data_IF_777330835388
#
_entry.id   IF_777330835388
#
_cell.length_a   1.000
_cell.length_b   1.000
_cell.length_c   1.000
_cell.angle_alpha   90.00
_cell.angle_beta   90.00
_cell.angle_gamma   90.00
#
_symmetry.space_group_name_H-M   'P 1'
#
loop_
_entity.id
_entity.type
_entity.pdbx_description
1 polymer ?
#
# COMPACT_ATOMS: atom_id res chain seq x y z
N UNK A 1 -17.06 -4.77 5.53
CA UNK A 1 -16.72 -3.35 6.90
C UNK A 1 -16.21 -1.90 6.12
N UNK A 2 -16.15 -0.88 7.02
CA UNK A 2 -15.21 -0.03 6.00
C UNK A 2 -13.84 -0.14 6.74
N UNK A 3 -13.53 0.11 6.26
CA UNK A 3 -11.45 0.35 6.46
C UNK A 3 -11.05 1.88 6.62
N UNK A 4 -11.49 2.56 5.67
CA UNK A 4 -11.39 3.87 5.67
C UNK A 4 -12.80 4.75 5.13
N UNK A 5 -13.12 5.79 6.43
CA UNK A 5 -13.70 6.70 5.86
C UNK A 5 -13.84 8.15 5.78
N UNK A 6 -13.86 8.96 4.40
CA UNK A 6 -13.54 10.16 4.58
C UNK A 6 -15.05 11.09 4.06
N UNK A 7 -14.97 11.59 4.71
CA UNK A 7 -16.86 12.56 4.58
C UNK A 7 -16.22 14.42 4.89
N UNK A 8 -16.72 14.96 3.83
CA UNK A 8 -16.46 15.92 3.71
C UNK A 8 -15.07 16.93 3.65
N UNK A 9 -14.21 15.98 3.22
CA UNK A 9 -12.99 16.36 3.81
C UNK A 9 -12.47 18.00 3.01
N UNK A 10 -12.48 18.77 4.13
CA UNK A 10 -11.32 20.29 3.25
C UNK A 10 -9.82 20.13 3.90
N UNK A 11 -8.91 21.09 2.55
CA UNK A 11 -7.69 21.01 3.06
C UNK A 11 -7.36 22.05 2.34
N UNK A 12 -6.93 23.54 2.53
CA UNK A 12 -6.02 24.45 2.14
C UNK A 12 -4.94 24.53 2.57
N UNK A 13 -3.75 25.46 1.56
CA UNK A 13 -2.22 25.80 2.46
C UNK A 13 -2.15 27.33 2.05
N UNK A 14 -3.44 27.85 1.03
CA UNK A 14 -3.50 28.72 1.02
C UNK A 14 -4.51 29.38 1.28
N UNK A 15 -4.99 30.57 2.11
CA UNK A 15 -6.41 31.42 1.84
C UNK A 15 -6.89 31.22 0.32
N UNK A 16 -8.18 30.68 0.59
CA UNK A 16 -9.03 30.94 -0.36
C UNK A 16 -8.82 30.00 -1.87
N UNK A 17 -7.78 28.81 -1.55
CA UNK A 17 -7.93 27.92 -2.31
C UNK A 17 -7.65 26.45 -1.79
N UNK A 18 -8.82 25.68 -1.93
CA UNK A 18 -8.58 24.70 -1.58
C UNK A 18 -8.21 23.39 -2.13
N UNK A 19 -7.27 22.30 -1.56
CA UNK A 19 -6.56 21.62 -2.70
C UNK A 19 -7.44 19.82 -2.17
N UNK A 20 -8.17 20.05 -1.49
CA UNK A 20 -9.22 18.89 -1.23
C UNK A 20 -10.53 19.85 -0.83
N UNK A 21 -11.90 19.70 -1.52
CA UNK A 21 -12.64 20.90 -1.26
C UNK A 21 -14.01 19.79 -1.67
N UNK A 22 -14.55 19.29 0.22
CA UNK A 22 -15.42 18.56 0.24
C UNK A 22 -15.15 16.97 -0.06
N UNK A 23 -14.22 16.22 -0.19
CA UNK A 23 -14.25 15.07 -0.61
C UNK A 23 -14.72 13.74 0.33
N UNK A 24 -15.10 13.10 -0.10
CA UNK A 24 -16.13 12.17 -0.01
C UNK A 24 -16.08 10.83 -0.35
N UNK A 25 -15.68 9.50 0.65
CA UNK A 25 -15.78 8.15 0.20
C UNK A 25 -15.47 7.14 0.78
N UNK A 26 -15.76 5.90 0.93
CA UNK A 26 -15.45 4.84 1.81
C UNK A 26 -14.54 3.91 0.67
N UNK A 27 -13.71 3.16 2.37
CA UNK A 27 -13.08 1.57 1.34
C UNK A 27 -13.56 1.18 2.40
N UNK A 28 -14.33 -0.07 1.39
CA UNK A 28 -14.79 -1.63 2.23
C UNK A 28 -13.14 -2.26 2.89
N UNK A 29 -13.60 -3.00 3.72
CA UNK A 29 -12.64 -4.46 4.04
C UNK A 29 -12.56 -5.09 2.83
N UNK A 30 -11.13 -5.19 2.46
CA UNK A 30 -10.65 -6.03 1.80
C UNK A 30 -10.75 -6.22 0.02
N UNK A 31 -11.43 -4.49 -0.02
CA UNK A 31 -11.29 -3.66 -1.49
C UNK A 31 -10.32 -2.99 -1.79
N UNK A 32 -9.83 -3.14 -3.28
CA UNK A 32 -8.96 -2.60 -3.96
C UNK A 32 -9.31 -1.22 -4.53
N UNK A 33 -9.16 -0.04 -4.39
CA UNK A 33 -9.47 1.33 -4.91
C UNK A 33 -8.61 1.91 -5.19
N UNK A 34 -8.68 2.18 -6.66
CA UNK A 34 -7.26 2.98 -7.56
C UNK A 34 -8.23 4.72 -7.72
N UNK A 35 -7.31 5.35 -7.30
CA UNK A 35 -7.62 7.07 -6.95
C UNK A 35 -7.20 7.58 -8.81
N UNK A 36 -7.14 7.98 -9.22
CA UNK A 36 -6.88 8.63 -10.23
C UNK A 36 -7.48 9.88 -10.76
N UNK A 37 -6.49 10.85 -11.34
CA UNK A 37 -6.31 12.58 -11.23
C UNK A 37 -5.42 12.74 -11.89
N UNK A 38 -5.67 14.79 -12.29
CA UNK A 38 -4.40 14.85 -12.69
C UNK A 38 -3.42 15.31 -11.26
N UNK A 39 -1.64 15.37 -11.81
CA UNK A 39 -1.21 16.22 -10.89
C UNK A 39 -1.44 17.25 -10.25
N UNK A 40 -1.31 17.31 -8.80
CA UNK A 40 -1.50 18.58 -8.19
C UNK A 40 -3.66 18.71 -7.52
N UNK A 41 -4.08 17.50 -7.80
CA UNK A 41 -5.17 17.51 -7.91
C UNK A 41 -5.75 17.28 -6.24
N UNK A 42 -4.68 17.02 -5.56
CA UNK A 42 -4.46 16.73 -3.74
C UNK A 42 -4.26 15.06 -3.61
N UNK A 43 -4.32 14.51 -4.13
CA UNK A 43 -3.89 12.88 -4.50
C UNK A 43 -2.92 12.51 -2.93
N UNK A 44 -1.80 13.00 -2.92
CA UNK A 44 -0.62 13.09 -2.03
C UNK A 44 -1.35 13.63 -0.82
N UNK A 45 -1.95 14.87 -0.82
CA UNK A 45 -2.61 15.29 0.52
C UNK A 45 -3.31 14.58 0.75
N UNK A 46 -4.07 13.91 0.55
CA UNK A 46 -4.93 13.08 1.04
C UNK A 46 -4.22 11.99 1.73
N UNK A 47 -3.19 10.99 1.42
CA UNK A 47 -2.36 10.12 1.75
C UNK A 47 -2.00 10.70 3.11
N UNK A 48 -1.13 12.10 3.01
CA UNK A 48 -0.55 12.59 4.25
C UNK A 48 -1.79 13.27 5.68
N UNK A 49 -2.96 13.09 4.82
CA UNK A 49 -3.60 13.03 5.99
C UNK A 49 -4.08 11.74 6.79
N UNK A 50 -4.46 10.81 5.95
CA UNK A 50 -4.82 10.00 6.25
C UNK A 50 -3.44 9.11 6.82
N UNK A 51 -2.52 9.20 6.66
CA UNK A 51 -0.92 9.34 7.31
C UNK A 51 -1.17 9.77 9.11
N UNK A 52 -1.74 10.81 9.40
CA UNK A 52 -1.81 11.61 10.34
C UNK A 52 -0.29 12.89 10.51
N UNK A 53 0.05 12.37 9.10
CA UNK A 53 1.53 13.30 8.87
C UNK A 53 0.83 14.99 8.86
N UNK A 54 -0.25 15.31 7.92
CA UNK A 54 -0.42 16.92 8.18
C UNK A 54 -2.50 16.62 9.08
N UNK A 55 -2.64 17.92 9.10
CA UNK A 55 -4.17 17.88 10.25
C UNK A 55 -5.23 18.93 8.59
N UNK A 56 -6.52 18.12 8.20
CA UNK A 56 -7.29 18.57 7.86
C UNK A 56 -7.95 20.15 8.37
N UNK A 57 -9.13 20.44 7.41
CA UNK A 57 -9.58 22.12 7.84
C UNK A 57 -10.86 21.58 8.15
N UNK A 58 -11.90 20.94 7.38
CA UNK A 58 -12.92 20.46 7.71
C UNK A 58 -12.92 19.40 7.19
N UNK A 59 -14.40 18.24 7.78
CA UNK A 59 -14.78 16.97 7.51
C UNK A 59 -14.35 15.81 8.63
N UNK A 60 -14.50 14.88 8.21
CA UNK A 60 -14.21 13.87 8.98
C UNK A 60 -12.94 12.68 8.49
N UNK A 61 -12.41 12.04 9.27
CA UNK A 61 -11.90 10.98 8.42
C UNK A 61 -11.76 10.08 9.77
N UNK A 62 -12.23 8.49 8.92
CA UNK A 62 -11.98 7.61 10.10
C UNK A 62 -11.48 6.29 9.34
N UNK A 63 -10.39 5.84 10.49
CA UNK A 63 -9.78 4.77 9.83
C UNK A 63 -10.21 3.35 10.72
N UNK A 64 -11.08 2.17 10.77
CA UNK A 64 -11.06 1.10 11.37
C UNK A 64 -10.23 0.77 12.52
N UNK A 65 -10.58 0.94 14.11
CA UNK A 65 -10.00 0.54 14.99
C UNK A 65 -9.44 -0.65 14.90
N UNK A 66 -8.12 -0.69 15.41
CA UNK A 66 -7.23 -1.46 15.27
C UNK A 66 -6.22 -2.14 14.36
N UNK A 67 -6.48 -1.82 12.86
CA UNK A 67 -6.02 -1.94 11.68
C UNK A 67 -5.03 -0.87 11.51
N UNK A 68 -3.91 -1.62 11.15
CA UNK A 68 -2.29 -0.88 11.16
C UNK A 68 -2.28 -0.32 9.07
N UNK A 69 -1.98 0.85 9.69
CA UNK A 69 -1.83 1.34 7.62
C UNK A 69 -0.87 1.58 7.57
N UNK A 70 -0.03 1.22 6.39
CA UNK A 70 1.09 0.66 6.03
C UNK A 70 0.98 1.93 4.20
N UNK A 71 1.86 3.26 4.09
CA UNK A 71 2.03 3.96 3.43
C UNK A 71 3.27 3.72 2.26
N UNK A 72 2.83 3.23 1.02
CA UNK A 72 4.33 3.71 0.33
C UNK A 72 4.27 5.03 -0.91
N UNK A 73 4.46 6.19 -0.18
CA UNK A 73 4.56 7.57 -0.44
C UNK A 73 5.77 7.17 -1.32
N UNK A 74 6.99 8.40 -1.35
CA UNK A 74 7.92 8.53 -1.68
C UNK A 74 8.92 8.42 -1.28
N UNK A 75 9.95 7.02 -1.70
CA UNK A 75 10.77 6.48 -0.90
C UNK A 75 11.36 6.71 0.89
N UNK A 76 11.06 5.87 1.30
CA UNK A 76 11.63 6.63 2.85
C UNK A 76 13.00 6.70 2.42
N UNK A 77 13.44 7.62 3.33
CA UNK A 77 14.90 7.76 3.53
C UNK A 77 15.40 7.11 4.77
N UNK A 78 16.38 5.93 4.31
CA UNK A 78 17.00 4.81 5.11
C UNK A 78 18.91 5.74 5.76
N UNK A 79 19.16 5.42 6.62
CA UNK A 79 20.25 5.62 6.79
C UNK A 79 21.37 5.58 6.21
N UNK A 80 22.34 6.51 5.72
CA UNK A 80 23.45 6.07 4.90
C UNK A 80 24.07 4.65 4.93
N UNK A 81 24.50 4.32 4.03
CA UNK A 81 25.09 2.59 3.97
C UNK A 81 23.73 1.67 4.34
N UNK A 82 22.68 1.64 4.69
CA UNK A 82 22.08 0.86 4.65
C UNK A 82 21.91 -0.13 3.52
N UNK A 83 21.78 -1.84 3.33
CA UNK A 83 21.88 -2.66 2.70
C UNK A 83 20.16 -2.68 2.34
N UNK A 84 19.71 -3.11 1.18
CA UNK A 84 18.10 -3.97 0.93
C UNK A 84 17.74 -4.76 2.12
N UNK A 85 18.84 -6.07 2.48
CA UNK A 85 18.63 -6.39 3.51
C UNK A 85 18.23 -5.80 4.96
N UNK A 86 19.25 -4.66 5.36
CA UNK A 86 18.57 -3.91 6.39
C UNK A 86 17.46 -3.09 5.99
N UNK A 87 16.34 -2.87 5.33
CA UNK A 87 15.51 -2.51 4.89
C UNK A 87 14.30 -3.11 5.01
N UNK A 88 15.19 -4.70 4.67
CA UNK A 88 14.01 -5.49 5.17
C UNK A 88 13.94 -5.95 6.07
N UNK A 89 15.06 -5.87 7.41
CA UNK A 89 14.89 -6.54 8.81
C UNK A 89 13.98 -5.19 9.27
N UNK A 90 14.45 -4.21 8.97
CA UNK A 90 13.56 -3.00 9.56
C UNK A 90 11.61 -3.21 10.09
N UNK A 91 11.81 -4.18 9.06
CA UNK A 91 10.12 -4.45 8.89
C UNK A 91 9.96 -5.55 10.06
N UNK A 92 10.90 -5.44 10.97
CA UNK A 92 10.66 -6.33 12.21
C UNK A 92 11.10 -5.76 13.55
N UNK A 93 11.26 -4.58 13.44
CA UNK A 93 12.40 -3.62 14.05
C UNK A 93 11.39 -4.34 15.86
N UNK A 94 10.39 -4.19 15.58
CA UNK A 94 9.81 -4.39 17.52
C UNK A 94 9.50 -5.93 17.60
N UNK A 95 9.95 -6.58 16.56
CA UNK A 95 10.32 -8.48 17.00
C UNK A 95 12.12 -8.28 17.31
N UNK A 96 12.35 -7.82 16.79
CA UNK A 96 14.30 -7.66 17.16
C UNK A 96 14.19 -6.42 18.49
N UNK A 97 13.55 -5.78 19.07
CA UNK A 97 13.28 -5.11 20.34
C UNK A 97 13.37 -6.27 21.54
N UNK A 98 11.84 -7.26 21.19
CA UNK A 98 11.49 -7.63 21.77
C UNK A 98 12.28 -8.77 22.61
N UNK A 99 13.34 -9.90 21.09
CA UNK A 99 13.98 -10.45 21.53
C UNK A 99 15.21 -10.27 22.03
N UNK A 100 15.89 -8.96 22.08
CA UNK A 100 16.80 -8.39 22.52
C UNK A 100 16.77 -8.15 24.17
N UNK A 101 15.39 -7.53 24.69
CA UNK A 101 14.99 -7.55 25.64
C UNK A 101 15.02 -9.49 26.47
N UNK A 102 14.51 -10.00 26.04
CA UNK A 102 14.50 -11.73 26.37
C UNK A 102 15.69 -11.87 26.58
N UNK A 103 16.67 -11.88 25.48
CA UNK A 103 18.18 -11.77 25.71
C UNK A 103 18.68 -11.46 27.38
N UNK A 104 18.41 -9.95 26.86
CA UNK A 104 18.31 -9.92 28.35
C UNK A 104 18.34 -9.61 29.74
N UNK A 105 16.53 -10.09 29.72
CA UNK A 105 16.21 -10.78 30.82
C UNK A 105 16.78 -12.10 31.22
N UNK A 106 16.95 -13.01 30.02
CA UNK A 106 17.43 -14.57 30.39
C UNK A 106 18.87 -14.16 31.21
N UNK A 107 19.14 -13.04 30.52
CA UNK A 107 21.16 -13.17 31.51
C UNK A 107 20.67 -12.27 33.39
N UNK A 108 19.87 -11.60 33.20
CA UNK A 108 19.16 -10.67 34.47
C UNK A 108 18.69 -12.29 35.73
N UNK A 109 18.03 -12.86 34.70
CA UNK A 109 17.23 -14.19 35.26
C UNK A 109 18.31 -15.03 35.77
N UNK A 110 19.59 -14.96 35.43
CA UNK A 110 21.22 -16.09 35.96
C UNK A 110 20.98 -15.36 37.12
N UNK A 111 21.30 -14.37 37.90
CA UNK A 111 21.17 -13.68 39.19
C UNK A 111 20.11 -13.31 40.10
N UNK A 112 19.00 -13.31 39.75
CA UNK A 112 17.70 -13.06 40.27
C UNK A 112 16.51 -13.62 39.28
N UNK A 113 15.94 -14.25 40.32
CA UNK A 113 14.33 -15.06 40.18
C UNK A 113 13.65 -14.74 40.53
N UNK A 114 13.37 -12.99 40.67
CA UNK A 114 11.89 -12.16 41.14
C UNK A 114 10.93 -12.76 40.04
N UNK A 115 9.97 -13.20 40.59
CA UNK A 115 8.26 -13.12 39.92
C UNK A 115 8.39 -12.06 38.86
N UNK A 116 8.35 -10.32 39.09
CA UNK A 116 8.78 -9.21 38.54
C UNK A 116 9.00 -9.76 37.20
N UNK A 117 10.82 -10.32 37.38
CA UNK A 117 11.16 -10.44 35.45
C UNK A 117 11.00 -12.28 35.24
N UNK A 118 10.39 -13.29 35.78
CA UNK A 118 9.82 -13.83 35.45
C UNK A 118 8.40 -13.84 34.29
N UNK A 119 7.24 -12.73 35.08
CA UNK A 119 6.03 -12.72 34.73
C UNK A 119 6.48 -11.58 33.20
N UNK A 120 7.68 -10.78 33.23
CA UNK A 120 8.26 -9.98 32.40
C UNK A 120 8.31 -10.91 30.75
N UNK A 121 9.33 -11.94 31.28
CA UNK A 121 9.97 -12.43 30.65
C UNK A 121 8.74 -13.57 29.73
N UNK A 122 7.73 -14.23 30.05
CA UNK A 122 6.52 -14.75 30.00
C UNK A 122 5.89 -14.20 28.92
N UNK A 123 5.36 -12.92 29.75
CA UNK A 123 4.31 -11.80 28.48
C UNK A 123 5.25 -11.46 27.19
N UNK A 124 6.75 -10.87 27.10
CA UNK A 124 7.58 -10.92 26.19
C UNK A 124 7.56 -12.23 24.98
N UNK A 125 7.99 -13.26 25.54
CA UNK A 125 8.00 -14.20 24.97
C UNK A 125 6.26 -14.95 24.07
N UNK A 126 5.17 -15.26 25.18
CA UNK A 126 4.41 -15.06 24.33
C UNK A 126 3.64 -13.89 23.49
N UNK A 127 4.00 -12.79 23.47
CA UNK A 127 4.19 -11.82 22.28
C UNK A 127 5.22 -12.29 21.66
N UNK A 128 6.09 -12.17 21.53
CA UNK A 128 7.26 -12.61 20.42
C UNK A 128 6.67 -13.77 19.51
N UNK A 129 5.94 -14.71 20.18
CA UNK A 129 5.52 -16.05 19.54
C UNK A 129 4.41 -15.56 19.00
N UNK A 130 3.34 -14.64 19.72
CA UNK A 130 2.24 -14.29 18.72
C UNK A 130 2.50 -13.62 17.90
N UNK A 131 3.47 -12.76 17.81
CA UNK A 131 3.59 -12.07 16.61
C UNK A 131 4.68 -12.44 15.44
N UNK A 132 5.19 -13.96 15.51
CA UNK A 132 5.60 -14.73 14.84
C UNK A 132 7.07 -14.31 14.74
N UNK A 133 7.98 -13.89 15.76
CA UNK A 133 9.18 -14.03 16.04
C UNK A 133 10.07 -15.04 15.13
N UNK A 134 9.51 -16.39 15.49
CA UNK A 134 10.38 -17.50 14.85
C UNK A 134 10.51 -17.56 13.89
N UNK A 135 9.53 -16.94 13.02
CA UNK A 135 9.25 -17.02 11.49
C UNK A 135 10.31 -15.76 10.65
N UNK A 136 10.32 -15.31 11.43
CA UNK A 136 11.51 -13.74 10.87
C UNK A 136 12.00 -13.81 9.70
N UNK A 137 13.10 -14.88 9.84
CA UNK A 137 13.79 -14.99 8.90
C UNK A 137 13.76 -15.82 7.23
N UNK A 138 12.19 -16.31 7.58
CA UNK A 138 11.10 -17.37 6.79
C UNK A 138 10.50 -16.57 6.01
N UNK A 139 9.83 -15.64 7.00
CA UNK A 139 8.68 -14.62 6.31
C UNK A 139 9.57 -13.78 5.29
N UNK A 140 10.56 -12.77 5.45
CA UNK A 140 11.78 -12.35 5.22
C UNK A 140 12.30 -12.72 3.60
N UNK A 141 12.79 -14.33 3.46
CA UNK A 141 13.24 -14.97 2.80
C UNK A 141 11.85 -15.05 1.40
N UNK A 142 10.79 -15.70 1.91
CA UNK A 142 9.67 -16.20 1.29
C UNK A 142 8.91 -14.99 0.58
N UNK A 143 9.24 -13.40 1.41
CA UNK A 143 8.66 -12.30 0.54
C UNK A 143 9.47 -11.47 -0.36
N UNK A 144 11.20 -12.02 -0.02
CA UNK A 144 11.67 -11.36 -0.92
C UNK A 144 11.76 -12.53 -1.91
N UNK A 145 11.46 -13.41 -2.17
CA UNK A 145 11.46 -14.33 -3.12
C UNK A 145 10.15 -13.72 -4.49
N UNK A 146 9.10 -13.83 -3.40
CA UNK A 146 7.79 -13.61 -3.84
C UNK A 146 7.86 -11.80 -4.98
N UNK A 147 8.85 -11.25 -4.22
CA UNK A 147 9.13 -9.92 -4.74
C UNK A 147 9.76 -10.39 -6.23
N UNK A 148 11.03 -10.47 -6.27
CA UNK A 148 12.07 -10.91 -7.18
C UNK A 148 12.85 -9.76 -6.69
N UNK A 149 13.51 -9.91 -5.01
CA UNK A 149 14.29 -9.64 -4.50
C UNK A 149 15.57 -10.49 -4.29
N UNK A 150 16.59 -10.79 -5.31
CA UNK A 150 17.31 -12.05 -5.39
C UNK A 150 18.70 -11.69 -4.03
N UNK A 151 19.23 -12.38 -3.64
CA UNK A 151 20.39 -12.16 -2.94
C UNK A 151 21.13 -10.87 -3.42
N UNK A 152 21.84 -11.21 -3.87
CA UNK A 152 22.90 -10.04 -4.99
C UNK A 152 21.80 -8.39 -4.79
N UNK A 153 20.79 -8.71 -4.96
CA UNK A 153 19.79 -6.88 -4.84
C UNK A 153 20.16 -6.98 -3.08
N UNK A 154 20.01 -7.81 -2.15
CA UNK A 154 19.68 -7.68 -0.50
C UNK A 154 21.03 -7.43 -0.46
N UNK A 155 22.21 -7.44 -0.72
CA UNK A 155 23.52 -7.03 -0.70
C UNK A 155 23.46 -5.75 -1.27
N UNK A 156 23.02 -5.05 -1.88
CA UNK A 156 23.67 -3.75 -2.83
C UNK A 156 22.98 -2.71 -1.18
N UNK A 157 23.64 -1.46 -1.63
CA UNK A 157 23.38 -0.06 -0.32
C UNK A 157 21.74 0.07 -1.53
N UNK A 158 20.61 0.62 -0.24
CA UNK A 158 19.32 0.67 -1.49
C UNK A 158 19.51 1.86 -1.64
N UNK A 159 20.03 3.19 -1.41
CA UNK A 159 20.40 4.18 -2.76
C UNK A 159 20.59 3.86 -3.66
N UNK A 160 21.38 2.86 -3.97
CA UNK A 160 21.86 2.53 -5.66
C UNK A 160 20.49 1.66 -6.64
N UNK A 161 19.91 1.28 -5.48
CA UNK A 161 18.42 0.84 -6.27
C UNK A 161 18.04 1.55 -7.14
N UNK A 162 17.46 1.29 -8.48
CA UNK A 162 16.62 1.63 -9.64
C UNK A 162 15.40 2.23 -8.81
N UNK A 163 14.29 2.53 -9.13
CA UNK A 163 13.00 3.49 -8.77
C UNK A 163 12.45 2.43 -8.62
N UNK A 164 12.34 1.46 -9.31
CA UNK A 164 11.82 0.46 -9.41
C UNK A 164 11.78 -0.71 -8.55
N UNK A 165 12.97 -0.98 -8.20
CA UNK A 165 13.86 -1.81 -7.41
C UNK A 165 13.34 -1.60 -5.85
N UNK A 166 13.29 0.18 -5.72
CA UNK A 166 13.01 0.50 -4.44
C UNK A 166 11.57 0.48 -3.93
N UNK A 167 10.78 0.32 -4.69
CA UNK A 167 9.40 0.09 -4.90
C UNK A 167 8.99 -0.96 -4.48
N UNK A 168 9.93 -2.19 -4.79
CA UNK A 168 9.52 -3.71 -4.56
C UNK A 168 10.29 -3.95 -2.65
N UNK A 169 11.25 -3.01 -2.97
CA UNK A 169 11.38 -3.34 -1.62
C UNK A 169 10.75 -2.64 -0.50
N UNK A 170 10.53 -1.43 -0.76
CA UNK A 170 9.35 -1.25 0.35
C UNK A 170 8.14 -1.63 0.54
N UNK A 171 7.34 -2.75 -1.30
CA UNK A 171 6.71 -3.21 -0.76
C UNK A 171 6.34 -4.40 0.23
N UNK A 172 8.00 -5.28 -0.11
CA UNK A 172 8.12 -5.94 0.95
C UNK A 172 8.19 -6.14 2.62
N UNK A 173 8.71 -4.73 2.70
CA UNK A 173 8.78 -4.35 3.80
C UNK A 173 7.51 -4.04 4.36
N UNK A 174 6.31 -3.20 3.70
CA UNK A 174 5.21 -2.93 4.55
C UNK A 174 4.71 -4.73 4.67
N UNK A 175 4.64 -5.43 3.64
CA UNK A 175 3.93 -6.88 3.73
C UNK A 175 4.27 -7.61 5.11
N UNK A 176 6.08 -7.32 5.44
CA UNK A 176 6.95 -8.11 6.66
C UNK A 176 6.12 -7.19 8.27
N UNK A 177 5.76 -6.09 7.84
CA UNK A 177 4.88 -5.16 8.92
C UNK A 177 3.96 -5.59 9.05
N UNK A 178 2.90 -6.94 7.94
CA UNK A 178 1.68 -6.92 8.71
C UNK A 178 0.81 -6.32 8.56
N UNK A 179 0.98 -4.88 7.85
CA UNK A 179 -0.36 -3.86 7.61
C UNK A 179 -1.31 -4.49 7.00
N UNK A 180 -2.58 -3.91 7.51
CA UNK A 180 -3.97 -4.36 7.06
C UNK A 180 -4.59 -3.19 6.29
N UNK A 181 -3.83 -2.19 5.88
CA UNK A 181 -4.33 -1.25 4.58
C UNK A 181 -3.17 -0.71 4.45
N UNK A 182 -2.71 -1.21 2.95
CA UNK A 182 -1.82 -0.13 2.47
C UNK A 182 -2.47 1.13 1.66
N UNK A 183 -1.64 1.91 1.50
CA UNK A 183 -1.53 2.98 0.71
C UNK A 183 -0.19 3.12 0.02
N UNK A 184 -0.70 2.84 -1.46
CA UNK A 184 0.22 3.12 -3.06
C UNK A 184 0.61 4.06 -3.40
N UNK A 185 1.37 5.25 -3.24
CA UNK A 185 1.18 6.33 -3.84
C UNK A 185 2.39 6.37 -5.60
N UNK A 186 1.53 5.96 -6.63
CA UNK A 186 2.06 5.81 -7.76
C UNK A 186 3.12 4.38 -7.69
N UNK A 187 2.91 3.20 -7.34
CA UNK A 187 3.61 2.10 -7.30
C UNK A 187 3.94 1.35 -8.72
N UNK A 188 3.61 2.17 -9.44
CA UNK A 188 3.65 1.54 -11.31
C UNK A 188 4.77 2.44 -11.83
N UNK A 189 5.10 3.31 -10.95
CA UNK A 189 6.16 4.32 -11.76
C UNK A 189 7.60 3.80 -11.69
N UNK A 190 7.90 3.59 -13.27
CA UNK A 190 9.69 3.29 -13.38
C UNK A 190 9.33 1.77 -13.64
N UNK A 191 8.57 1.50 -13.27
CA UNK A 191 7.85 -0.50 -13.83
C UNK A 191 7.87 -0.69 -15.12
N UNK A 192 8.43 -1.75 -15.68
CA UNK A 192 8.23 -2.40 -17.15
C UNK A 192 6.88 -3.35 -16.59
N UNK A 193 6.37 -3.52 -18.06
CA UNK A 193 5.25 -4.23 -18.19
C UNK A 193 5.39 -5.45 -17.35
N UNK A 194 5.95 -6.30 -17.33
CA UNK A 194 6.46 -7.58 -16.32
C UNK A 194 6.13 -7.53 -15.27
N UNK A 195 7.09 -5.84 -14.39
CA UNK A 195 7.17 -5.66 -13.45
C UNK A 195 5.25 -5.32 -12.73
N UNK A 196 4.86 -4.69 -13.14
CA UNK A 196 3.65 -3.87 -12.77
C UNK A 196 2.64 -5.49 -12.94
N UNK A 197 2.90 -6.33 -13.71
CA UNK A 197 1.78 -7.94 -14.02
C UNK A 197 2.13 -8.03 -12.63
N UNK A 198 3.25 -8.48 -12.32
CA UNK A 198 3.42 -9.06 -10.66
C UNK A 198 3.14 -8.40 -9.33
N UNK A 199 3.05 -6.83 -9.84
CA UNK A 199 2.60 -6.52 -8.51
C UNK A 199 1.36 -6.65 -8.55
N UNK A 200 0.71 -6.36 -9.78
CA UNK A 200 -0.96 -6.71 -10.05
C UNK A 200 -1.23 -8.03 -9.42
N UNK A 201 -0.70 -9.01 -9.53
CA UNK A 201 -1.03 -10.44 -8.86
C UNK A 201 -0.69 -10.42 -7.08
N UNK A 202 0.46 -9.65 -6.78
CA UNK A 202 0.88 -9.69 -5.77
C UNK A 202 -0.22 -9.07 -4.48
N UNK A 203 -1.04 -7.87 -5.51
CA UNK A 203 -2.12 -7.15 -4.60
C UNK A 203 -3.57 -8.13 -4.99
N UNK A 204 -3.64 -9.10 -5.99
CA UNK A 204 -4.45 -9.98 -5.97
C UNK A 204 -4.61 -10.50 -4.73
N UNK A 205 -3.14 -11.14 -4.31
CA UNK A 205 -3.12 -12.50 -3.11
C UNK A 205 -3.36 -11.34 -1.94
N UNK A 206 -3.00 -10.25 -1.76
CA UNK A 206 -3.34 -9.66 -0.27
C UNK A 206 -4.73 -9.39 -0.29
N UNK A 207 -5.48 -8.87 -1.29
CA UNK A 207 -6.64 -8.89 -1.17
C UNK A 207 -7.43 -10.04 -0.49
N UNK A 208 -6.91 -11.50 -0.94
CA UNK A 208 -7.09 -12.65 -0.76
C UNK A 208 -7.19 -12.44 0.53
N UNK A 209 -6.20 -12.45 0.70
CA UNK A 209 -5.66 -12.42 2.29
C UNK A 209 -6.41 -11.28 3.44
N UNK A 210 -7.43 -11.00 3.07
CA UNK A 210 -8.42 -9.90 3.65
C UNK A 210 -7.24 -8.10 4.04
N UNK A 211 -6.55 -7.91 2.90
CA UNK A 211 -5.74 -6.70 2.76
C UNK A 211 -6.61 -5.83 1.86
N UNK A 212 -6.79 -4.45 2.98
CA UNK A 212 -7.10 -3.18 2.07
C UNK A 212 -6.31 -2.51 0.92
N UNK A 213 -6.60 -2.30 0.13
CA UNK A 213 -5.76 -1.30 -0.86
C UNK A 213 -5.99 -0.41 -1.66
N UNK A 214 -5.27 0.48 -1.08
CA UNK A 214 -5.96 2.16 -1.75
C UNK A 214 -4.52 2.79 -2.69
N UNK A 215 -4.66 2.65 -3.62
CA UNK A 215 -3.77 3.08 -4.77
C UNK A 215 -4.07 4.10 -4.93
N UNK A 216 -3.28 5.23 -5.41
CA UNK A 216 -3.19 6.67 -6.62
C UNK A 216 -2.07 6.34 -7.46
N UNK A 217 -2.74 6.03 -8.64
CA UNK A 217 -1.82 5.96 -9.83
C UNK A 217 -1.99 6.90 -11.16
N UNK A 218 -1.62 7.05 -12.30
CA UNK A 218 -1.58 7.35 -13.92
C UNK A 218 -2.26 6.24 -14.34
N UNK A 219 -1.49 5.16 -14.48
CA UNK A 219 -1.71 4.17 -14.68
C UNK A 219 -3.13 3.45 -14.94
N UNK A 220 -3.90 4.14 -16.17
CA UNK A 220 -5.49 3.60 -16.49
C UNK A 220 -5.35 2.00 -16.67
N UNK A 221 -4.80 1.49 -17.18
CA UNK A 221 -4.14 0.21 -17.72
C UNK A 221 -4.46 -0.65 -16.39
N UNK A 222 -3.82 -0.43 -15.48
CA UNK A 222 -3.19 -0.78 -14.37
C UNK A 222 -4.58 -0.73 -13.51
N UNK A 223 -4.84 0.25 -13.33
CA UNK A 223 -5.94 0.49 -12.66
C UNK A 223 -7.71 -0.53 -12.96
N UNK A 224 -7.55 -0.19 -14.29
CA UNK A 224 -8.63 -1.18 -15.01
C UNK A 224 -8.34 -2.69 -14.74
N UNK A 225 -7.15 -3.04 -14.83
CA UNK A 225 -6.96 -4.50 -14.12
C UNK A 225 -7.06 -4.96 -12.86
N UNK A 226 -6.44 -4.35 -12.21
CA UNK A 226 -6.47 -4.57 -10.76
C UNK A 226 -7.21 -4.00 -9.69
N UNK A 227 -8.14 -2.96 -9.90
CA UNK A 227 -8.72 -2.58 -8.92
C UNK A 227 -10.21 -3.13 -8.93
N UNK A 228 -10.73 -2.79 -7.88
CA UNK A 228 -11.88 -3.56 -7.81
C UNK A 228 -12.80 -1.99 -7.82
N UNK A 229 -12.47 -1.13 -8.09
CA UNK A 229 -13.10 0.08 -8.04
C UNK A 229 -11.91 1.65 -8.03
N UNK A 230 -12.58 2.19 -8.97
CA UNK A 230 -11.75 3.45 -9.68
C UNK A 230 -12.57 4.51 -9.04
N UNK A 231 -11.78 5.65 -8.42
CA UNK A 231 -12.29 6.85 -7.92
C UNK A 231 -12.02 8.10 -8.91
N UNK A 232 -12.35 9.19 -9.52
CA UNK A 232 -11.88 10.66 -10.20
C UNK A 232 -11.73 11.19 -9.19
N UNK A 233 -10.76 12.02 -8.53
CA UNK A 233 -10.03 13.06 -7.92
C UNK A 233 -10.08 14.17 -9.23
N UNK A 234 -10.99 15.25 -8.98
CA UNK A 234 -11.00 16.24 -9.89
C UNK A 234 -10.95 17.56 -9.02
N UNK A 235 -10.00 18.23 -9.15
CA UNK A 235 -10.07 20.12 -8.33
C UNK A 235 -10.69 20.14 -6.70
N UNK A 236 -10.22 18.70 -5.84
CA UNK A 236 -10.04 18.46 -4.47
C UNK A 236 -11.43 17.51 -4.23
N UNK A 237 -12.28 17.01 -5.26
CA UNK A 237 -13.62 16.40 -5.43
C UNK A 237 -13.54 14.97 -6.12
N UNK A 238 -14.29 14.89 -5.45
CA UNK A 238 -14.95 13.01 -6.18
C UNK A 238 -15.67 13.28 -7.32
N UNK A 239 -15.26 13.13 -8.71
CA UNK A 239 -16.47 13.75 -10.27
C UNK A 239 -16.82 12.03 -10.12
N UNK A 240 -16.48 11.36 -9.89
CA UNK A 240 -17.06 9.87 -10.69
C UNK A 240 -16.45 9.01 -9.89
N UNK A 241 -17.27 7.82 -9.69
CA UNK A 241 -16.62 6.53 -8.99
C UNK A 241 -17.67 5.10 -9.52
N UNK A 242 -16.73 3.90 -9.72
CA UNK A 242 -17.83 2.76 -10.50
C UNK A 242 -16.23 1.64 -10.31
N UNK A 243 -16.87 0.68 -10.51
CA UNK A 243 -16.71 -0.58 -11.29
C UNK A 243 -15.47 -0.29 -12.56
N UNK A 244 -14.26 -0.76 -12.62
CA UNK A 244 -13.57 -0.20 -13.88
C UNK A 244 -14.21 -0.69 -15.22
N UNK A 245 -15.13 -1.23 -15.32
CA UNK A 245 -15.95 -1.60 -17.04
C UNK A 245 -16.84 -0.56 -16.88
N UNK A 246 -17.39 -0.24 -16.00
CA UNK A 246 -18.30 1.24 -16.28
C UNK A 246 -17.43 2.34 -15.89
N UNK A 247 -16.59 2.53 -15.18
CA UNK A 247 -15.85 3.93 -14.98
C UNK A 247 -14.70 3.95 -16.25
N UNK A 248 -14.13 3.28 -16.24
CA UNK A 248 -13.60 3.33 -18.14
C UNK A 248 -14.41 3.76 -19.66
N UNK A 249 -15.22 2.89 -19.52
CA UNK A 249 -16.15 2.86 -20.78
C UNK A 249 -17.01 4.65 -21.14
N UNK A 250 -17.30 4.75 -19.52
CA UNK A 250 -18.46 6.15 -19.38
C UNK A 250 -17.14 7.22 -19.47
N UNK A 251 -16.05 7.31 -19.25
CA UNK A 251 -15.04 8.37 -19.12
C UNK A 251 -14.29 8.38 -20.71
N UNK A 252 -14.20 10.07 -20.95
CA UNK A 252 -13.48 10.46 -22.29
C UNK A 252 -11.90 10.47 -21.97
N UNK A 253 -11.84 11.40 -21.06
CA UNK A 253 -10.31 11.83 -20.64
C UNK A 253 -9.41 10.40 -19.78
N UNK A 254 -9.98 9.72 -18.80
CA UNK A 254 -9.37 8.46 -17.93
C UNK A 254 -10.13 7.33 -18.62
N UNK A 255 -9.76 6.61 -19.71
CA UNK A 255 -9.97 5.73 -20.38
C UNK A 255 -9.22 5.15 -20.95
N UNK A 256 -8.86 3.35 -20.61
CA UNK A 256 -7.93 2.80 -21.40
C UNK A 256 -7.90 3.10 -22.86
N UNK A 257 -6.47 2.17 -23.51
CA UNK A 257 -6.66 2.33 -25.15
C UNK A 257 -7.68 1.50 -25.72
N UNK A 258 -7.96 0.50 -24.83
CA UNK A 258 -8.72 -0.43 -25.23
C UNK A 258 -10.40 -0.24 -25.29
N UNK A 259 -10.91 0.57 -24.16
CA UNK A 259 -12.14 1.02 -24.40
C UNK A 259 -12.07 2.49 -25.31
N UNK A 260 -11.32 3.15 -25.64
CA UNK A 260 -11.08 4.06 -26.61
C UNK A 260 -11.40 3.43 -27.61
N UNK A 261 -10.48 2.30 -28.47
CA UNK A 261 -11.08 1.99 -29.64
C UNK A 261 -12.11 1.03 -29.89
N UNK A 262 -12.44 0.40 -28.87
CA UNK A 262 -14.17 -0.30 -28.73
C UNK A 262 -15.20 0.29 -28.49
N UNK A 263 -15.05 1.96 -28.33
CA UNK A 263 -16.38 2.58 -27.72
C UNK A 263 -17.03 2.48 -29.42
N UNK A 264 -18.56 2.15 -28.84
CA UNK A 264 -19.66 2.11 -29.84
C UNK A 264 -19.49 1.20 -30.66
N UNK A 265 -18.79 -0.18 -30.79
CA UNK A 265 -18.40 -1.28 -30.89
C UNK A 265 -18.92 -2.21 -30.11
N UNK A 266 -17.96 -2.29 -28.54
CA UNK A 266 -18.39 -2.82 -27.69
C UNK A 266 -18.38 -2.98 -26.12
N UNK A 267 -19.89 -2.58 -25.65
CA UNK A 267 -19.75 -2.02 -24.68
C UNK A 267 -19.06 -2.62 -23.16
N UNK A 268 -18.43 -2.24 -22.41
CA UNK A 268 -18.15 -2.60 -21.21
C UNK A 268 -16.83 -2.84 -21.27
N UNK A 269 -16.30 -3.48 -22.45
CA UNK A 269 -14.42 -3.91 -22.79
C UNK A 269 -13.50 -2.88 -22.79
N UNK A 270 -12.66 -2.41 -21.36
CA UNK A 270 -11.98 -1.75 -20.98
C UNK A 270 -10.49 -2.57 -21.47
N UNK A 271 -10.38 -3.42 -21.14
CA UNK A 271 -8.92 -4.45 -21.24
C UNK A 271 -8.65 -4.82 -22.74
N UNK A 272 -7.59 -4.83 -23.22
CA UNK A 272 -6.97 -5.10 -24.37
C UNK A 272 -7.43 -7.13 -24.99
N UNK A 273 -7.63 -7.78 -23.56
CA UNK A 273 -7.78 -9.01 -24.23
C UNK A 273 -9.52 -9.36 -24.18
N UNK A 274 -10.13 -8.33 -23.18
CA UNK A 274 -11.80 -8.30 -23.69
C UNK A 274 -12.35 -8.38 -25.03
N UNK A 275 -11.51 -6.87 -25.72
CA UNK A 275 -11.82 -6.71 -26.92
C UNK A 275 -11.15 -8.09 -27.58
N UNK A 276 -10.43 -8.21 -27.76
CA UNK A 276 -9.79 -9.83 -28.33
C UNK A 276 -10.48 -10.71 -28.46
N UNK A 277 -11.20 -11.12 -26.95
CA UNK A 277 -12.08 -12.13 -26.40
C UNK A 277 -13.50 -12.04 -27.29
N UNK A 278 -13.94 -10.55 -27.65
CA UNK A 278 -15.41 -10.28 -27.91
C UNK A 278 -14.94 -10.37 -29.54
N UNK A 279 -14.13 -10.24 -29.91
CA UNK A 279 -14.16 -10.58 -31.84
C UNK A 279 -13.81 -11.66 -32.25
N UNK A 280 -13.32 -12.75 -31.61
CA UNK A 280 -13.58 -14.16 -31.98
C UNK A 280 -14.52 -14.65 -31.66
N UNK A 281 -15.96 -13.89 -31.32
CA UNK A 281 -17.12 -14.87 -31.28
C UNK A 281 -17.80 -14.15 -32.28
#
# INVERSE_FOLDING_TARGET
MTDISVNGLVKSFELGKNILDGLSFDIAEGERVGILGHNGCGKTTLFRILTGEIDYDEGAVAIASGKRLGLISQIPVYPDGWTTEDVLRDAHRELYAISARLDELAHEMEHDQSDKLLSEYDRLSADFARLGGYDMDTDRNRVANGLDIPQSMREQPFDQLSGGERTRVNLARLILEKTDILLLDEPTKGMDGQLKRRLGELLLKLRNDGKTVFLVSHDVEFCARYADRCVLLFRGETVTEGVPSEFFSGNYFYTTAAAKLSRGMLDGAVLAEEVVECLKR
#
